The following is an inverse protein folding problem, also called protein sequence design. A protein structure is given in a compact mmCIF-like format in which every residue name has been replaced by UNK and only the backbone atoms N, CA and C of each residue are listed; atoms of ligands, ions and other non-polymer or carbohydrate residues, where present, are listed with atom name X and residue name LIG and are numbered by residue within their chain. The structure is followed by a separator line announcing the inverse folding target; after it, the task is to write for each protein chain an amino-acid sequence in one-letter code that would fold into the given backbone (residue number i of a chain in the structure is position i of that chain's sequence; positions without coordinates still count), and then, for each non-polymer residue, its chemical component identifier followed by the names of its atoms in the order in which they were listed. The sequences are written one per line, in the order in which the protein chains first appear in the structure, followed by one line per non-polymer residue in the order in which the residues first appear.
data_IF_505839684557
#
_entry.id   IF_505839684557
#
_cell.length_a   1.000
_cell.length_b   1.000
_cell.length_c   1.000
_cell.angle_alpha   90.00
_cell.angle_beta   90.00
_cell.angle_gamma   90.00
#
_symmetry.space_group_name_H-M   'P 1'
#
loop_
_entity.id
_entity.type
_entity.pdbx_description
1 polymer ?
#
# COMPACT_ATOMS: atom_id res chain seq x y z
N UNK A 1 8.93 -27.92 8.85
CA UNK A 1 8.59 -27.00 9.69
C UNK A 1 7.83 -26.06 8.54
N UNK A 2 6.05 -25.70 8.64
CA UNK A 2 5.58 -25.06 7.54
C UNK A 2 6.30 -23.43 7.67
N UNK A 3 6.56 -23.20 6.24
CA UNK A 3 7.01 -22.30 5.71
C UNK A 3 6.05 -21.39 5.59
N UNK A 4 5.79 -20.03 6.51
CA UNK A 4 4.57 -19.57 6.64
C UNK A 4 4.88 -18.43 5.55
N UNK A 5 3.85 -18.20 4.41
CA UNK A 5 4.24 -17.21 3.40
C UNK A 5 2.96 -16.21 3.39
N UNK A 6 3.61 -14.94 3.25
CA UNK A 6 3.06 -13.20 3.33
C UNK A 6 2.77 -13.00 2.44
N UNK A 7 1.54 -12.33 1.81
CA UNK A 7 1.47 -11.32 0.89
C UNK A 7 0.92 -10.35 1.61
N UNK A 8 1.59 -9.46 1.31
CA UNK A 8 0.79 -7.50 1.84
C UNK A 8 0.52 -6.76 1.06
N UNK A 9 -0.27 -6.07 0.84
CA UNK A 9 -1.01 -4.76 -0.30
C UNK A 9 -1.58 -3.53 0.45
N UNK A 10 -0.52 -3.01 0.14
CA UNK A 10 -0.92 -1.26 1.35
C UNK A 10 -1.75 -0.37 -0.07
N UNK A 11 -2.69 -0.18 0.20
CA UNK A 11 -3.56 1.16 -0.48
C UNK A 11 -3.75 2.46 0.57
N UNK A 12 -2.76 3.37 -0.23
CA UNK A 12 -2.58 4.80 0.71
C UNK A 12 -3.08 5.83 0.14
N UNK A 13 -3.73 5.90 0.49
CA UNK A 13 -4.65 7.79 0.38
C UNK A 13 -3.60 8.62 -0.16
N UNK A 14 -3.30 9.44 -1.36
CA UNK A 14 -2.53 10.05 -1.17
C UNK A 14 -3.22 11.70 -2.12
N UNK A 15 -4.29 11.82 -1.43
CA UNK A 15 -5.42 13.18 -0.92
C UNK A 15 -4.50 14.19 -0.23
N UNK A 16 -4.49 15.69 -0.37
CA UNK A 16 -4.18 16.23 0.61
C UNK A 16 -4.30 16.26 2.19
N UNK A 17 -5.57 15.86 2.58
CA UNK A 17 -6.04 14.98 4.01
C UNK A 17 -4.83 14.74 4.35
N UNK A 18 -4.01 13.67 3.77
CA UNK A 18 -2.83 12.97 4.75
C UNK A 18 -1.69 13.95 4.62
N UNK A 19 -1.34 14.91 4.00
CA UNK A 19 -0.09 15.85 3.79
C UNK A 19 0.79 15.60 4.83
N UNK A 20 -0.27 16.61 5.91
CA UNK A 20 0.68 16.76 7.45
C UNK A 20 1.45 15.51 8.05
N UNK A 21 0.69 14.42 8.11
CA UNK A 21 1.18 13.18 8.57
C UNK A 21 1.64 11.91 7.54
N UNK A 22 2.14 12.13 6.14
CA UNK A 22 2.43 10.88 5.60
C UNK A 22 3.91 11.02 5.44
N UNK A 23 4.81 11.64 6.15
CA UNK A 23 5.72 11.24 5.95
C UNK A 23 5.98 10.43 7.64
N UNK A 24 5.31 10.69 8.64
CA UNK A 24 5.14 9.41 9.57
C UNK A 24 4.13 8.26 9.28
N UNK A 25 3.26 8.27 8.34
CA UNK A 25 2.69 7.00 7.93
C UNK A 25 3.74 6.18 7.27
N UNK A 26 4.26 7.23 6.40
CA UNK A 26 5.57 6.28 5.01
C UNK A 26 6.14 6.02 6.38
N UNK A 27 7.33 6.42 6.67
CA UNK A 27 8.21 5.95 8.04
C UNK A 27 7.62 4.78 8.67
N UNK A 28 6.11 4.49 8.96
CA UNK A 28 5.65 3.58 9.98
C UNK A 28 5.49 2.34 8.64
N UNK A 29 4.94 2.34 7.78
CA UNK A 29 4.89 1.60 6.81
C UNK A 29 6.12 0.74 6.35
N UNK A 30 7.10 1.04 5.90
CA UNK A 30 8.48 1.53 6.32
C UNK A 30 9.08 -0.03 7.39
N UNK A 31 8.98 0.69 8.61
CA UNK A 31 9.31 0.13 9.50
C UNK A 31 8.75 -1.47 10.07
N UNK A 32 7.60 -1.12 9.77
CA UNK A 32 6.49 -2.31 10.18
C UNK A 32 6.50 -3.71 9.08
N UNK A 33 6.87 -3.17 7.95
CA UNK A 33 6.85 -4.12 6.86
C UNK A 33 8.90 -4.33 7.04
N UNK A 34 9.80 -3.94 7.39
CA UNK A 34 11.32 -4.26 7.75
C UNK A 34 11.16 -4.91 8.72
N UNK A 35 10.41 -4.90 10.10
CA UNK A 35 9.92 -5.67 11.50
C UNK A 35 9.42 -6.88 10.61
N UNK A 36 8.58 -7.18 9.57
CA UNK A 36 7.75 -8.03 8.97
C UNK A 36 9.09 -8.60 8.74
N UNK A 37 9.47 -8.61 7.59
CA UNK A 37 10.89 -9.45 7.01
C UNK A 37 12.54 -9.70 7.87
N UNK A 38 12.37 -9.65 8.78
CA UNK A 38 13.37 -9.47 10.55
C UNK A 38 12.66 -11.31 11.20
N UNK A 39 11.59 -10.64 11.49
CA UNK A 39 10.74 -11.66 12.34
C UNK A 39 10.19 -12.99 11.58
N UNK A 40 9.99 -12.43 10.19
CA UNK A 40 9.19 -13.59 9.19
C UNK A 40 9.93 -14.50 8.69
N UNK A 41 10.20 -15.83 9.18
CA UNK A 41 11.44 -17.21 8.27
C UNK A 41 10.62 -17.13 7.08
N UNK A 42 10.17 -16.64 6.50
CA UNK A 42 9.02 -17.11 5.46
C UNK A 42 9.22 -15.46 4.56
N UNK A 43 8.67 -16.23 2.92
CA UNK A 43 8.69 -15.38 1.95
C UNK A 43 7.61 -14.32 1.74
N UNK A 44 7.66 -12.71 1.82
CA UNK A 44 6.98 -11.84 1.66
C UNK A 44 6.86 -11.59 0.74
N UNK A 45 5.59 -10.78 0.25
CA UNK A 45 5.88 -10.07 -0.99
C UNK A 45 4.95 -9.17 -0.49
N UNK A 46 5.42 -7.61 -1.07
CA UNK A 46 4.76 -6.40 -1.00
C UNK A 46 3.81 -5.73 -1.96
N UNK A 47 2.64 -4.99 -2.34
CA UNK A 47 2.10 -4.56 -2.96
C UNK A 47 1.73 -3.05 -2.84
N UNK A 48 1.52 -2.41 -3.64
CA UNK A 48 1.30 -0.64 -2.79
C UNK A 48 0.24 -0.44 -4.45
N UNK A 49 -0.83 0.09 -3.46
CA UNK A 49 -2.01 1.01 -4.52
C UNK A 49 -2.10 2.43 -4.23
N UNK A 50 -1.58 3.04 -4.86
CA UNK A 50 -1.75 4.45 -4.71
C UNK A 50 -3.20 5.16 -5.21
N UNK A 51 -3.96 5.86 -4.36
CA UNK A 51 -4.89 6.40 -5.17
C UNK A 51 -5.42 7.47 -4.70
N UNK A 52 -6.00 8.23 -5.56
CA UNK A 52 -6.85 9.98 -4.97
C UNK A 52 -8.11 10.16 -5.79
N UNK A 53 -8.75 11.44 -5.12
CA UNK A 53 -10.15 11.62 -5.03
C UNK A 53 -10.69 11.27 -6.38
N UNK A 54 -11.73 11.04 -6.67
CA UNK A 54 -12.41 11.08 -7.74
C UNK A 54 -13.11 11.56 -8.97
N UNK A 55 -12.83 12.96 -8.49
CA UNK A 55 -13.59 14.45 -9.08
C UNK A 55 -12.47 14.82 -10.55
N UNK A 56 -12.47 14.25 -11.07
CA UNK A 56 -11.83 14.44 -12.23
C UNK A 56 -10.51 13.64 -12.91
N UNK A 57 -9.99 13.22 -12.28
CA UNK A 57 -8.47 12.35 -12.83
C UNK A 57 -8.26 11.12 -11.24
N UNK A 58 -9.52 9.87 -11.73
CA UNK A 58 -8.96 8.55 -10.96
C UNK A 58 -7.85 8.18 -11.34
N UNK A 59 -6.35 8.32 -10.89
CA UNK A 59 -5.04 7.69 -10.57
C UNK A 59 -4.96 7.01 -9.90
N UNK A 60 -5.08 5.68 -9.95
CA UNK A 60 -4.49 4.04 -9.42
C UNK A 60 -3.58 3.84 -9.91
N UNK A 61 -2.52 4.31 -9.22
CA UNK A 61 -1.06 3.67 -9.48
C UNK A 61 -0.73 2.36 -8.59
N UNK A 62 -0.94 1.30 -9.29
CA UNK A 62 -0.97 -0.01 -9.03
C UNK A 62 0.48 -0.73 -9.49
N UNK A 63 1.12 -0.88 -7.95
CA UNK A 63 2.50 -1.52 -8.06
C UNK A 63 2.61 -2.85 -7.28
N UNK A 64 2.83 -4.10 -8.32
CA UNK A 64 2.34 -5.22 -8.21
C UNK A 64 3.18 -5.73 -7.03
N UNK A 65 2.92 -7.05 -6.76
CA UNK A 65 3.58 -7.90 -5.64
C UNK A 65 5.28 -8.29 -5.87
N UNK A 66 6.35 -7.57 -5.09
CA UNK A 66 7.53 -7.99 -5.25
C UNK A 66 7.92 -8.28 -3.58
N UNK A 67 8.69 -9.23 -3.89
CA UNK A 67 9.84 -9.49 -2.64
C UNK A 67 11.19 -8.72 -2.58
N UNK A 68 11.06 -8.19 -2.98
CA UNK A 68 12.03 -6.76 -2.48
C UNK A 68 11.83 -5.91 -1.99
N UNK A 69 12.21 -5.45 -0.31
CA UNK A 69 12.09 -4.54 -0.01
C UNK A 69 12.00 -3.10 -0.32
N UNK A 70 13.36 -3.05 -1.32
CA UNK A 70 14.08 -1.77 -1.64
C UNK A 70 13.28 -1.58 -2.96
N UNK A 71 12.71 -1.97 -3.25
CA UNK A 71 11.85 -1.40 -4.40
C UNK A 71 10.23 -1.06 -4.00
N UNK A 72 10.19 -1.88 -3.32
CA UNK A 72 8.87 -1.53 -2.34
C UNK A 72 9.35 0.17 -1.36
N UNK A 73 10.24 0.11 -1.02
CA UNK A 73 10.97 1.65 -0.45
C UNK A 73 10.68 2.40 -1.63
N UNK A 74 11.38 2.52 -2.59
CA UNK A 74 11.40 3.18 -3.69
C UNK A 74 10.02 4.00 -3.97
N UNK A 75 9.20 2.58 -4.49
CA UNK A 75 7.72 3.39 -4.99
C UNK A 75 7.01 4.19 -3.80
N UNK A 76 6.97 3.88 -2.66
CA UNK A 76 6.55 4.61 -1.29
C UNK A 76 7.52 5.83 -1.14
N UNK A 77 8.33 5.94 -1.43
CA UNK A 77 9.18 6.99 -1.48
C UNK A 77 8.82 8.55 -2.76
N UNK A 78 8.66 7.33 -3.62
CA UNK A 78 8.46 8.06 -4.98
C UNK A 78 6.53 8.99 -5.39
N UNK A 79 5.95 8.38 -3.92
CA UNK A 79 4.67 8.82 -3.82
C UNK A 79 4.74 10.61 -3.82
N UNK A 80 3.75 11.02 -4.82
CA UNK A 80 3.26 12.62 -4.84
C UNK A 80 2.36 12.74 -4.13
N UNK A 81 2.17 13.49 -3.33
CA UNK A 81 0.84 13.87 -2.41
C UNK A 81 0.02 14.76 -2.92
N UNK A 82 -1.07 15.33 -3.54
CA UNK A 82 -2.26 15.92 -4.20
C UNK A 82 -2.00 17.46 -3.67
N UNK A 83 -1.97 18.28 -3.77
CA UNK A 83 -2.23 19.58 -3.26
C UNK A 83 -3.99 20.33 -3.59
N UNK A 84 -4.90 20.07 -2.95
CA UNK A 84 -5.90 20.18 -3.14
C UNK A 84 -7.06 20.56 -1.94
N UNK A 85 -8.09 20.83 -1.90
CA UNK A 85 -9.13 20.72 -0.76
C UNK A 85 -9.50 19.29 -0.26
N UNK A 86 -9.77 18.67 1.13
CA UNK A 86 -9.87 17.43 1.64
C UNK A 86 -11.39 16.97 1.16
N UNK A 87 -12.40 17.66 0.99
CA UNK A 87 -13.65 17.37 1.03
C UNK A 87 -14.56 16.84 0.17
N UNK A 88 -14.21 16.27 -0.25
CA UNK A 88 -14.35 14.86 -1.61
C UNK A 88 -14.30 13.45 -1.49
N UNK A 89 -15.23 12.80 -1.98
CA UNK A 89 -15.78 11.30 -2.04
C UNK A 89 -14.49 10.55 -2.38
N UNK A 90 -13.88 9.66 -1.10
CA UNK A 90 -13.20 8.99 -1.34
C UNK A 90 -13.27 7.68 -2.20
N UNK A 91 -12.26 7.08 -3.12
CA UNK A 91 -12.03 6.15 -3.36
C UNK A 91 -12.13 4.45 -3.11
N UNK A 92 -12.56 4.30 -1.64
CA UNK A 92 -12.05 3.42 -0.99
C UNK A 92 -12.41 1.72 -1.44
N UNK A 93 -13.89 1.96 -1.73
CA UNK A 93 -14.26 0.61 -2.53
C UNK A 93 -13.54 0.06 -3.73
N UNK A 94 -13.31 1.36 -4.47
CA UNK A 94 -12.74 0.15 -6.08
C UNK A 94 -11.36 0.25 -5.65
N UNK A 95 -10.31 0.82 -4.80
CA UNK A 95 -9.29 0.66 -4.69
C UNK A 95 -8.66 -0.63 -3.62
N UNK A 96 -10.37 -1.05 -2.91
CA UNK A 96 -10.69 -2.60 -2.47
C UNK A 96 -10.43 -3.73 -3.21
N UNK A 97 -11.68 -2.99 -4.32
CA UNK A 97 -12.14 -3.72 -5.11
C UNK A 97 -10.53 -4.08 -6.35
N UNK A 98 -9.77 -2.88 -6.24
CA UNK A 98 -8.89 -3.05 -7.02
C UNK A 98 -7.46 -3.81 -6.48
N UNK A 99 -7.41 -4.44 -4.91
CA UNK A 99 -6.93 -4.96 -4.27
C UNK A 99 -6.81 -6.27 -4.49
N UNK A 100 -8.14 -6.42 -4.72
CA UNK A 100 -8.46 -8.17 -4.80
C UNK A 100 -8.06 -8.21 -6.35
N UNK A 101 -7.69 -7.55 -7.21
CA UNK A 101 -7.38 -8.36 -8.39
C UNK A 101 -5.69 -8.45 -8.17
N UNK A 102 -5.05 -8.39 -7.27
CA UNK A 102 -3.42 -8.50 -6.81
C UNK A 102 -3.46 -10.45 -7.69
N UNK A 103 -1.94 -10.40 -7.58
CA UNK A 103 -1.74 -12.37 -8.08
C UNK A 103 -1.49 -12.90 -6.55
N UNK A 104 -2.45 -12.81 -5.17
CA UNK A 104 -2.20 -13.16 -4.52
C UNK A 104 -2.22 -14.76 -4.12
N UNK A 105 -0.91 -15.40 -3.07
CA UNK A 105 -0.28 -16.77 -3.63
C UNK A 105 -1.57 -16.92 -2.61
N UNK A 106 -2.19 -18.66 -3.49
CA UNK A 106 -2.67 -19.75 -2.32
C UNK A 106 -1.79 -20.01 -0.93
N UNK A 107 -3.13 -19.79 0.34
CA UNK A 107 -2.72 -20.20 1.31
C UNK A 107 -1.60 -19.04 2.36
N UNK A 108 -1.74 -17.76 1.60
CA UNK A 108 -1.04 -16.84 2.45
C UNK A 108 -2.06 -15.93 3.06
N UNK A 109 -1.55 -15.54 4.63
CA UNK A 109 -2.48 -14.33 5.56
C UNK A 109 -2.36 -13.34 4.21
N UNK A 110 -3.12 -12.54 4.20
CA UNK A 110 -3.88 -11.39 3.47
C UNK A 110 -4.07 -10.13 4.29
N UNK A 111 -3.13 -9.14 4.28
CA UNK A 111 -3.61 -7.69 4.84
C UNK A 111 -3.70 -7.15 4.08
N UNK A 112 -4.87 -6.05 3.92
CA UNK A 112 -5.44 -5.04 3.26
C UNK A 112 -5.55 -3.90 4.08
N UNK A 113 -4.77 -3.03 3.92
CA UNK A 113 -5.15 -1.78 4.74
C UNK A 113 -4.91 -0.55 4.14
N UNK A 114 -6.78 0.46 4.08
CA UNK A 114 -6.62 1.47 4.00
C UNK A 114 -5.86 2.56 4.94
N UNK A 115 -5.15 3.51 4.30
CA UNK A 115 -4.54 4.39 5.33
C UNK A 115 -4.96 5.67 4.59
N UNK A 116 -6.67 6.66 5.37
CA UNK A 116 -6.77 7.67 5.42
C UNK A 116 -6.69 8.64 6.13
#
# INVERSE_FOLDING_TARGET
MATTTLDIAVCLDCSSSITSYFNSIRSSILSILRQSLVCHRGLIRMGLIEFRSHTNYWMKHMHLFTSLFETFQKWLNDIEIEEGNSDERKAVVDVLGACLTFDWRPNVSKIDSCLH
#
